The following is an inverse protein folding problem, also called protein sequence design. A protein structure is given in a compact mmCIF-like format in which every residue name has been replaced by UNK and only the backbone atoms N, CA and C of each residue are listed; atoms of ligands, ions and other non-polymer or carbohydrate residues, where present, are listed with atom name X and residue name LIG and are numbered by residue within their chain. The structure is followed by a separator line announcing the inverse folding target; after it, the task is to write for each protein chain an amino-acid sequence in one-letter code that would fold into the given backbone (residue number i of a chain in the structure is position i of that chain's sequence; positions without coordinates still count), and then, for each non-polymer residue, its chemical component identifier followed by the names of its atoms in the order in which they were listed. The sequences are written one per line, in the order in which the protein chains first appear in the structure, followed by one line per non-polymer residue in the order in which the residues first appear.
data_IF_635367123821
#
_entry.id   IF_635367123821
#
_cell.length_a   1.000
_cell.length_b   1.000
_cell.length_c   1.000
_cell.angle_alpha   90.00
_cell.angle_beta   90.00
_cell.angle_gamma   90.00
#
_symmetry.space_group_name_H-M   'P 1'
#
loop_
_entity.id
_entity.type
_entity.pdbx_description
1 polymer ?
#
# COMPACT_ATOMS: atom_id res chain seq x y z
N UNK A 1 -35.49 -16.03 32.24
CA UNK A 1 -36.14 -16.31 31.13
C UNK A 1 -36.41 -14.86 30.82
N UNK A 2 -36.10 -14.09 29.76
CA UNK A 2 -36.82 -14.24 28.57
C UNK A 2 -36.24 -13.74 27.52
N UNK A 3 -36.32 -14.48 26.09
CA UNK A 3 -35.94 -14.12 25.03
C UNK A 3 -36.63 -12.92 23.91
N UNK A 4 -35.35 -12.09 23.15
CA UNK A 4 -36.01 -11.27 22.49
C UNK A 4 -35.03 -11.57 21.26
N UNK A 5 -35.42 -12.23 20.05
CA UNK A 5 -35.10 -12.37 18.67
C UNK A 5 -35.54 -11.23 17.85
N UNK A 6 -34.42 -10.86 16.87
CA UNK A 6 -34.33 -9.51 16.45
C UNK A 6 -35.50 -9.04 14.87
N UNK A 7 -34.84 -7.75 14.69
CA UNK A 7 -36.40 -7.55 13.51
C UNK A 7 -35.55 -6.57 12.49
N UNK A 8 -35.79 -7.23 11.14
CA UNK A 8 -34.90 -6.62 10.02
C UNK A 8 -35.49 -5.18 9.89
N UNK A 9 -35.50 -4.21 9.17
CA UNK A 9 -35.77 -3.44 8.04
C UNK A 9 -34.92 -2.23 7.33
N UNK A 10 -34.64 -1.67 6.17
CA UNK A 10 -35.80 -2.06 4.83
C UNK A 10 -34.97 -1.41 3.93
N UNK A 11 -34.90 -1.87 2.39
CA UNK A 11 -34.27 -1.40 1.65
C UNK A 11 -34.76 -0.49 1.16
N UNK A 12 -34.65 0.90 0.65
CA UNK A 12 -35.13 2.19 0.43
C UNK A 12 -34.74 1.98 -1.46
N UNK A 13 -35.59 1.21 -1.73
CA UNK A 13 -35.70 1.04 -3.74
C UNK A 13 -36.06 2.59 -3.77
N UNK A 14 -35.34 3.94 -4.33
CA UNK A 14 -35.76 4.53 -5.36
C UNK A 14 -35.40 4.47 -6.78
N UNK A 15 -36.75 3.85 -7.25
CA UNK A 15 -37.14 3.95 -8.82
C UNK A 15 -37.54 5.15 -9.06
N UNK A 16 -37.47 5.99 -10.06
CA UNK A 16 -38.12 6.13 -10.65
C UNK A 16 -37.41 7.29 -12.04
N UNK A 17 -37.86 6.95 -13.18
CA UNK A 17 -37.57 7.48 -14.60
C UNK A 17 -36.88 8.24 -15.33
N UNK A 18 -35.97 8.36 -16.36
CA UNK A 18 -36.50 7.60 -17.17
C UNK A 18 -35.80 8.75 -18.37
N UNK A 19 -35.26 8.16 -19.45
CA UNK A 19 -35.15 8.34 -20.82
C UNK A 19 -34.76 9.94 -21.45
N UNK A 20 -33.49 9.89 -21.88
CA UNK A 20 -33.01 10.55 -23.06
C UNK A 20 -32.04 11.00 -23.31
N UNK A 21 -31.06 10.01 -24.10
CA UNK A 21 -29.89 10.24 -25.43
C UNK A 21 -28.60 10.41 -25.13
N UNK A 22 -27.65 10.27 -25.76
CA UNK A 22 -26.12 9.81 -25.65
C UNK A 22 -25.24 11.19 -25.62
N UNK A 23 -24.84 11.95 -25.04
CA UNK A 23 -23.90 13.35 -25.41
C UNK A 23 -22.35 12.46 -24.80
N UNK A 24 -21.87 12.43 -26.48
CA UNK A 24 -20.37 12.38 -26.84
C UNK A 24 -19.11 12.82 -25.65
N UNK A 25 -18.54 12.44 -25.72
CA UNK A 25 -17.35 12.89 -24.69
C UNK A 25 -16.76 13.54 -23.40
N UNK A 26 -17.05 12.32 -22.76
CA UNK A 26 -15.97 12.06 -21.37
C UNK A 26 -14.91 11.81 -21.87
N UNK A 27 -13.88 12.21 -22.68
CA UNK A 27 -12.63 11.82 -22.56
C UNK A 27 -12.15 11.74 -21.32
N UNK A 28 -12.01 10.39 -20.72
CA UNK A 28 -11.22 10.19 -19.68
C UNK A 28 -10.15 9.93 -20.04
N UNK A 29 -9.37 10.12 -19.49
CA UNK A 29 -7.71 10.25 -19.49
C UNK A 29 -7.67 8.60 -19.42
N UNK A 30 -7.61 7.66 -19.42
CA UNK A 30 -7.16 5.92 -19.28
C UNK A 30 -5.90 6.25 -18.39
N UNK A 31 -5.78 6.26 -17.34
CA UNK A 31 -4.63 6.03 -16.62
C UNK A 31 -3.59 4.92 -17.56
N UNK A 32 -2.50 6.35 -18.36
CA UNK A 32 -1.43 5.20 -18.93
C UNK A 32 -0.67 4.58 -17.91
N UNK A 33 -1.43 3.48 -18.10
CA UNK A 33 -0.53 1.99 -17.57
C UNK A 33 0.90 2.51 -17.94
N UNK A 34 1.88 2.85 -17.92
CA UNK A 34 2.91 3.45 -18.12
C UNK A 34 4.04 2.44 -18.46
N UNK A 35 4.44 2.00 -19.86
CA UNK A 35 4.70 0.87 -20.27
C UNK A 35 5.59 0.09 -19.55
N UNK A 36 5.68 -0.82 -18.46
CA UNK A 36 6.74 -1.33 -17.33
C UNK A 36 8.26 -1.24 -18.52
N UNK A 37 8.93 -0.52 -17.81
CA UNK A 37 10.28 -0.57 -18.41
C UNK A 37 11.04 -1.80 -18.06
N UNK A 38 11.56 -3.05 -19.07
CA UNK A 38 12.32 -4.09 -18.61
C UNK A 38 12.79 -4.51 -17.66
N UNK A 39 13.37 -3.70 -17.04
CA UNK A 39 15.15 -3.86 -16.20
C UNK A 39 14.33 -3.29 -14.57
N UNK A 40 13.09 -2.50 -14.27
CA UNK A 40 13.44 -1.71 -13.33
C UNK A 40 12.96 -2.44 -12.16
N UNK A 41 13.86 -2.82 -11.20
CA UNK A 41 13.53 -3.54 -9.94
C UNK A 41 12.71 -3.05 -9.12
N UNK A 42 11.51 -3.87 -8.67
CA UNK A 42 10.11 -3.62 -7.67
C UNK A 42 10.99 -2.72 -6.57
N UNK A 43 10.18 -1.45 -6.56
CA UNK A 43 10.14 -0.72 -5.22
C UNK A 43 9.30 -0.79 -4.18
N UNK A 44 10.00 -1.20 -2.89
CA UNK A 44 8.65 -2.50 -1.52
C UNK A 44 9.12 -1.16 -0.61
N UNK A 45 8.44 -0.90 -0.29
CA UNK A 45 8.08 -0.71 1.50
C UNK A 45 9.34 -1.36 2.18
N UNK A 46 9.54 -0.47 3.39
CA UNK A 46 10.32 -1.12 4.52
C UNK A 46 9.17 -2.62 5.06
N UNK A 47 7.97 -2.15 5.32
CA UNK A 47 6.97 -3.38 5.85
C UNK A 47 7.48 -4.89 4.73
N UNK A 48 7.27 -4.41 3.30
CA UNK A 48 7.58 -5.56 2.43
C UNK A 48 8.93 -6.40 2.83
N UNK A 49 10.03 -5.32 2.92
CA UNK A 49 10.98 -5.71 3.16
C UNK A 49 11.54 -6.53 4.01
N UNK A 50 11.37 -5.73 5.55
CA UNK A 50 11.13 -6.48 6.43
C UNK A 50 10.52 -8.15 6.92
N UNK A 51 9.36 -8.52 6.20
CA UNK A 51 9.05 -9.54 6.44
C UNK A 51 9.89 -10.64 5.31
N UNK A 52 10.37 -10.18 4.51
CA UNK A 52 11.23 -11.16 3.41
C UNK A 52 12.62 -11.51 3.55
N UNK A 53 13.09 -10.56 4.60
CA UNK A 53 14.62 -10.40 4.92
C UNK A 53 14.96 -11.40 6.21
N UNK A 54 13.86 -11.94 6.85
CA UNK A 54 14.36 -12.75 7.67
C UNK A 54 15.04 -12.23 9.64
N UNK A 55 14.88 -10.85 9.29
CA UNK A 55 16.00 -10.17 10.63
C UNK A 55 14.85 -10.30 11.77
N UNK A 56 15.69 -10.29 12.75
CA UNK A 56 15.10 -10.22 13.92
C UNK A 56 14.22 -9.05 14.04
N UNK A 57 13.15 -9.09 15.07
CA UNK A 57 12.31 -7.55 15.26
C UNK A 57 12.86 -6.47 15.88
N UNK A 58 13.73 -6.86 16.80
CA UNK A 58 14.96 -5.84 17.83
C UNK A 58 15.73 -5.15 16.78
N UNK A 59 16.25 -5.87 15.60
CA UNK A 59 17.39 -4.86 14.87
C UNK A 59 16.61 -4.33 13.99
N UNK A 60 15.29 -4.15 13.76
CA UNK A 60 14.51 -4.31 12.53
C UNK A 60 13.93 -3.01 13.28
N UNK A 61 13.32 -2.75 14.58
CA UNK A 61 12.82 -1.71 15.12
C UNK A 61 14.23 -0.47 14.89
N UNK A 62 15.35 -1.19 15.49
CA UNK A 62 16.32 0.48 15.57
C UNK A 62 16.48 0.68 14.34
N UNK A 63 16.62 -0.03 13.09
CA UNK A 63 16.61 0.28 11.86
C UNK A 63 15.62 1.19 11.01
N UNK A 64 14.22 0.99 11.31
CA UNK A 64 12.89 1.70 10.94
C UNK A 64 12.77 2.90 11.46
N UNK A 65 13.42 3.01 13.27
CA UNK A 65 13.87 4.47 13.15
C UNK A 65 14.82 5.18 12.37
N UNK A 66 15.74 4.87 12.59
CA UNK A 66 16.71 5.05 11.50
C UNK A 66 16.75 5.38 10.29
N UNK A 67 15.43 4.63 9.62
CA UNK A 67 15.46 4.86 8.02
C UNK A 67 14.04 6.25 8.04
N UNK A 68 13.59 6.41 9.38
CA UNK A 68 12.47 7.40 9.19
C UNK A 68 13.58 8.85 9.39
N UNK A 69 14.51 8.32 10.33
CA UNK A 69 15.53 9.90 10.28
C UNK A 69 16.28 10.28 9.20
N UNK A 70 16.07 8.91 8.05
CA UNK A 70 16.93 9.41 7.00
C UNK A 70 16.19 9.57 6.01
N UNK A 71 14.49 9.48 6.05
CA UNK A 71 13.20 9.53 5.03
C UNK A 71 13.54 8.17 3.96
N UNK A 72 13.42 7.51 4.27
CA UNK A 72 13.86 5.92 3.56
C UNK A 72 12.08 5.28 3.94
N UNK A 73 11.88 5.68 2.78
CA UNK A 73 10.60 5.24 2.70
C UNK A 73 10.31 3.95 1.63
N UNK A 74 10.59 4.27 0.48
CA UNK A 74 10.53 3.00 -0.20
C UNK A 74 12.03 2.51 -1.32
N UNK A 75 12.74 1.54 -1.32
CA UNK A 75 13.72 1.04 -1.95
C UNK A 75 13.87 0.34 -2.28
N UNK A 76 14.70 -0.23 -2.84
CA UNK A 76 15.02 -1.42 -3.73
C UNK A 76 15.21 -2.80 -2.73
N UNK A 77 15.06 -4.32 -3.02
CA UNK A 77 15.29 -5.04 -1.89
C UNK A 77 16.93 -4.82 -2.06
N UNK A 78 17.66 -4.84 -2.93
CA UNK A 78 19.07 -4.48 -2.78
C UNK A 78 19.51 -3.01 -2.03
N UNK A 79 18.93 -2.15 -2.15
CA UNK A 79 19.31 -0.74 -1.54
C UNK A 79 18.74 -1.06 0.39
N UNK A 80 17.76 -1.68 0.63
CA UNK A 80 17.79 -2.00 1.86
C UNK A 80 18.60 -2.93 2.47
N UNK A 81 19.21 -4.14 1.81
CA UNK A 81 19.74 -4.69 2.50
C UNK A 81 21.38 -4.08 2.53
N UNK A 82 21.70 -2.57 1.77
CA UNK A 82 22.77 -2.00 1.54
C UNK A 82 22.78 -1.05 3.04
N UNK A 83 21.21 -0.11 2.80
CA UNK A 83 20.89 0.69 4.09
C UNK A 83 21.04 0.02 5.30
N UNK A 84 21.05 -1.33 5.35
CA UNK A 84 20.63 -2.02 6.56
C UNK A 84 21.88 -2.03 7.46
N UNK A 85 23.05 -2.66 6.00
CA UNK A 85 24.84 -2.77 6.76
C UNK A 85 24.94 -1.51 6.97
N UNK A 86 24.77 -0.12 6.42
CA UNK A 86 25.00 0.95 7.19
C UNK A 86 25.14 1.15 8.36
N UNK A 87 23.46 0.84 8.81
CA UNK A 87 23.00 0.86 10.29
C UNK A 87 23.55 0.25 11.11
N UNK A 88 24.08 -1.28 10.97
CA UNK A 88 24.75 -2.53 11.58
C UNK A 88 26.17 -1.99 11.91
N UNK A 89 27.19 -1.01 11.09
CA UNK A 89 28.08 -0.40 10.94
C UNK A 89 28.48 1.36 11.62
N UNK A 90 27.62 1.60 12.13
CA UNK A 90 27.64 2.43 13.01
C UNK A 90 27.95 2.44 14.21
N UNK A 91 29.00 2.81 14.98
CA UNK A 91 29.27 3.06 16.28
C UNK A 91 28.23 3.37 16.88
N UNK A 92 27.95 2.33 18.10
CA UNK A 92 26.75 2.61 19.17
C UNK A 92 27.64 3.73 20.18
#
# INVERSE_FOLDING_TARGET
MTRKKPKPIMQETKEDTGIKSPISNSSTPKPMMSNPKPNELPIISFDVWAKTSGIKMDQLAGFRHYCNKNKLERLTIPDWHVEFSKFLRKPV
#
